data_IF_101837186099
#
_entry.id   IF_101837186099
#
_cell.length_a   1.000
_cell.length_b   1.000
_cell.length_c   1.000
_cell.angle_alpha   90.00
_cell.angle_beta   90.00
_cell.angle_gamma   90.00
#
_symmetry.space_group_name_H-M   'P 1'
#
loop_
_entity.id
_entity.type
_entity.pdbx_description
1 polymer ?
#
# COMPACT_ATOMS: atom_id res chain seq x y z
N UNK A 1 -13.39 -26.44 -9.87
CA UNK A 1 -12.42 -26.19 -8.95
C UNK A 1 -10.99 -24.97 -8.45
N UNK A 2 -11.35 -24.44 -6.88
CA UNK A 2 -10.84 -23.67 -5.89
C UNK A 2 -9.16 -24.24 -6.01
N UNK A 3 -8.51 -24.06 -6.47
CA UNK A 3 -7.03 -24.51 -6.76
C UNK A 3 -6.40 -23.49 -4.84
N UNK A 4 -6.16 -23.91 -3.84
CA UNK A 4 -5.80 -23.18 -2.67
C UNK A 4 -5.12 -22.45 -3.42
N UNK A 5 -4.45 -21.71 -3.10
CA UNK A 5 -3.28 -20.59 -2.80
C UNK A 5 -2.47 -20.92 -2.25
N UNK A 6 -0.62 -20.99 -2.41
CA UNK A 6 0.46 -21.55 -1.51
C UNK A 6 1.11 -20.36 -1.18
N UNK A 7 1.79 -20.64 -0.56
CA UNK A 7 3.68 -19.28 -0.62
C UNK A 7 3.98 -19.52 -1.43
N UNK A 8 4.28 -20.74 -2.42
CA UNK A 8 4.73 -20.96 -3.59
C UNK A 8 4.30 -20.15 -4.56
N UNK A 9 3.38 -20.04 -4.55
CA UNK A 9 2.60 -19.27 -5.78
C UNK A 9 3.45 -17.21 -5.76
N UNK A 10 3.28 -17.03 -4.75
CA UNK A 10 4.33 -15.90 -3.84
C UNK A 10 5.22 -15.87 -3.69
N UNK A 11 6.28 -16.49 -4.17
CA UNK A 11 7.72 -16.41 -3.74
C UNK A 11 8.40 -16.47 -5.34
N UNK A 12 9.02 -14.87 -5.20
CA UNK A 12 9.20 -14.58 -6.51
C UNK A 12 11.05 -15.24 -7.07
N UNK A 13 11.75 -15.91 -5.65
CA UNK A 13 12.45 -16.14 -5.71
C UNK A 13 13.24 -18.03 -5.70
N UNK A 14 14.14 -18.36 -7.06
CA UNK A 14 14.13 -19.77 -7.22
C UNK A 14 14.53 -20.71 -6.10
N UNK A 15 15.10 -20.58 -5.23
CA UNK A 15 15.46 -21.06 -4.19
C UNK A 15 15.45 -20.39 -2.49
N UNK A 16 15.05 -21.48 -1.44
CA UNK A 16 14.76 -20.57 -0.01
C UNK A 16 16.27 -20.47 0.35
N UNK A 17 16.19 -19.70 1.19
CA UNK A 17 17.46 -19.28 2.29
C UNK A 17 17.04 -20.48 3.45
N UNK A 18 18.32 -20.57 4.22
CA UNK A 18 18.12 -21.56 5.66
C UNK A 18 16.51 -21.33 6.33
N UNK A 19 16.05 -22.32 6.58
CA UNK A 19 14.99 -21.97 7.67
C UNK A 19 14.32 -21.12 6.90
N UNK A 20 13.82 -20.33 5.66
CA UNK A 20 12.84 -19.36 5.13
C UNK A 20 11.27 -19.62 4.56
N UNK A 21 11.43 -21.12 4.32
CA UNK A 21 10.37 -21.78 4.43
C UNK A 21 9.65 -21.97 5.48
N UNK A 22 10.62 -22.90 6.68
CA UNK A 22 9.54 -22.96 8.06
C UNK A 22 9.26 -21.52 8.89
N UNK A 23 9.48 -20.80 8.47
CA UNK A 23 9.45 -19.37 8.90
C UNK A 23 7.89 -19.19 8.08
N UNK A 24 7.72 -19.10 7.12
CA UNK A 24 6.74 -18.68 6.02
C UNK A 24 5.56 -19.64 6.28
N UNK A 25 5.66 -21.27 6.43
CA UNK A 25 4.64 -21.95 6.89
C UNK A 25 4.38 -21.74 8.36
N UNK A 26 5.32 -21.51 9.33
CA UNK A 26 4.70 -21.24 11.08
C UNK A 26 3.96 -19.55 10.56
N UNK A 27 4.01 -18.88 10.11
CA UNK A 27 3.49 -17.34 9.80
C UNK A 27 2.14 -17.62 9.04
N UNK A 28 2.31 -18.55 7.96
CA UNK A 28 1.11 -19.13 7.53
C UNK A 28 0.32 -19.64 8.37
N UNK A 29 0.33 -20.54 9.24
CA UNK A 29 0.00 -21.62 10.22
C UNK A 29 -1.03 -20.41 10.83
N UNK A 30 -0.38 -19.58 11.65
CA UNK A 30 -0.17 -18.80 12.64
C UNK A 30 -1.66 -17.81 12.06
N UNK A 31 -1.40 -17.50 10.96
CA UNK A 31 -2.49 -16.41 10.61
C UNK A 31 -3.63 -17.14 10.37
N UNK A 32 -3.46 -18.67 9.79
CA UNK A 32 -4.75 -19.32 9.68
C UNK A 32 -5.71 -19.44 10.57
N UNK A 33 -4.96 -19.76 11.95
CA UNK A 33 -4.98 -19.77 13.48
C UNK A 33 -5.80 -19.07 14.10
N UNK A 34 -5.81 -17.25 13.36
CA UNK A 34 -5.68 -16.19 13.76
C UNK A 34 -5.12 -15.71 14.92
N UNK A 35 -3.91 -15.94 14.94
CA UNK A 35 -3.24 -15.84 16.49
C UNK A 35 -1.92 -15.22 15.83
N UNK A 36 -1.61 -14.23 17.02
CA UNK A 36 -0.04 -13.52 17.06
C UNK A 36 0.74 -14.35 16.96
N UNK A 37 1.67 -13.89 16.31
CA UNK A 37 3.06 -14.35 16.05
C UNK A 37 4.06 -13.30 16.16
N UNK A 38 5.27 -13.78 17.06
CA UNK A 38 6.25 -12.98 17.11
C UNK A 38 7.69 -13.53 16.33
N UNK A 39 7.80 -12.36 15.76
CA UNK A 39 9.27 -13.11 14.42
C UNK A 39 10.47 -12.91 14.87
N UNK A 40 11.56 -13.32 15.48
CA UNK A 40 12.50 -12.43 15.46
C UNK A 40 13.86 -13.60 14.31
N UNK A 41 14.22 -11.98 13.15
CA UNK A 41 14.90 -12.50 12.29
C UNK A 41 15.93 -11.69 11.74
N UNK A 42 17.06 -11.89 11.51
CA UNK A 42 18.17 -10.66 11.49
C UNK A 42 17.90 -10.14 9.75
N UNK A 43 19.27 -9.47 9.95
CA UNK A 43 18.98 -8.47 8.20
C UNK A 43 19.73 -9.66 7.42
N UNK A 44 19.19 -9.53 6.14
CA UNK A 44 19.42 -10.09 5.25
C UNK A 44 18.50 -11.89 5.01
N UNK A 45 17.50 -12.37 5.97
CA UNK A 45 16.42 -13.62 6.43
C UNK A 45 15.42 -13.33 5.19
N UNK A 46 15.25 -11.62 4.40
CA UNK A 46 14.13 -11.95 3.30
C UNK A 46 12.62 -11.61 4.32
N UNK A 47 13.02 -11.28 5.34
CA UNK A 47 11.42 -10.84 6.13
C UNK A 47 10.58 -10.37 5.28
N UNK A 48 10.65 -8.99 4.68
CA UNK A 48 9.95 -8.91 3.54
C UNK A 48 9.17 -9.68 3.01
N UNK A 49 9.42 -10.26 2.45
CA UNK A 49 9.43 -11.51 1.39
C UNK A 49 8.94 -12.78 2.03
N UNK A 50 9.08 -13.39 3.30
CA UNK A 50 8.68 -13.99 3.90
C UNK A 50 7.19 -13.91 4.35
N UNK A 51 7.36 -12.55 4.75
CA UNK A 51 5.82 -12.66 5.61
C UNK A 51 4.74 -11.99 4.27
N UNK A 52 4.91 -11.86 3.08
CA UNK A 52 4.20 -11.17 2.48
C UNK A 52 3.97 -12.74 1.81
N UNK A 53 4.96 -13.80 1.22
CA UNK A 53 4.33 -14.97 0.89
C UNK A 53 3.32 -15.84 1.37
N UNK A 54 3.85 -15.34 3.07
CA UNK A 54 2.97 -16.48 3.84
C UNK A 54 1.47 -15.53 4.14
N UNK A 55 1.51 -14.31 3.97
CA UNK A 55 0.10 -13.45 4.31
C UNK A 55 -0.37 -13.77 3.06
N UNK A 56 -0.31 -13.78 1.63
CA UNK A 56 -0.78 -13.20 0.49
C UNK A 56 -2.31 -14.54 0.44
N UNK A 57 -1.70 -15.59 0.03
CA UNK A 57 -2.35 -16.66 0.08
C UNK A 57 -3.83 -16.88 1.13
N UNK A 58 -3.30 -16.69 2.62
CA UNK A 58 -5.04 -16.87 3.03
C UNK A 58 -5.72 -15.24 3.25
N UNK A 59 -4.83 -13.61 2.77
CA UNK A 59 -5.77 -12.74 2.77
C UNK A 59 -6.39 -12.94 1.33
N UNK A 60 -6.42 -13.76 0.17
CA UNK A 60 -6.49 -14.27 -0.60
C UNK A 60 -8.00 -14.92 -0.92
N UNK A 61 -7.68 -16.04 0.26
CA UNK A 61 -8.55 -16.97 0.53
C UNK A 61 -9.69 -16.27 1.57
N UNK A 62 -9.71 -15.65 1.90
CA UNK A 62 -10.43 -15.12 3.47
C UNK A 62 -11.09 -13.95 3.26
N UNK A 63 -10.56 -12.96 1.58
CA UNK A 63 -10.97 -11.80 1.13
C UNK A 63 -10.53 -10.94 2.64
N UNK A 64 -9.65 -10.73 2.64
CA UNK A 64 -8.99 -9.65 3.80
C UNK A 64 -8.11 -8.60 3.23
N UNK A 65 -7.68 -8.09 4.20
CA UNK A 65 -6.65 -6.81 3.59
C UNK A 65 -5.55 -7.05 4.57
N UNK A 66 -4.41 -7.35 4.09
CA UNK A 66 -2.70 -6.82 4.58
C UNK A 66 -2.17 -4.99 4.61
N UNK A 67 -2.73 -4.90 5.98
CA UNK A 67 -1.50 -3.70 6.21
C UNK A 67 -0.57 -3.87 7.30
N UNK A 68 0.30 -3.38 5.96
CA UNK A 68 2.11 -3.70 6.34
C UNK A 68 2.41 -2.36 6.93
N UNK A 69 3.46 -2.55 7.81
CA UNK A 69 3.44 -0.86 8.77
C UNK A 69 4.69 -1.24 9.26
N UNK A 70 5.54 0.18 8.60
CA UNK A 70 6.73 0.66 8.52
C UNK A 70 7.18 1.70 9.21
N UNK A 71 8.37 2.16 9.63
CA UNK A 71 8.87 3.38 10.39
C UNK A 71 9.08 4.01 9.63
N UNK A 72 10.16 4.11 8.18
CA UNK A 72 9.84 5.08 7.17
C UNK A 72 9.81 4.83 5.82
N UNK A 73 9.38 5.89 5.18
CA UNK A 73 8.99 6.13 3.69
C UNK A 73 9.67 4.91 2.63
N UNK A 74 11.32 5.19 2.39
CA UNK A 74 12.28 3.66 2.25
C UNK A 74 12.31 2.61 2.26
N UNK A 75 11.62 2.26 3.67
CA UNK A 75 10.48 0.86 3.89
C UNK A 75 9.91 0.42 3.37
N UNK A 76 8.73 1.17 3.32
CA UNK A 76 7.40 0.94 2.55
C UNK A 76 7.89 1.20 1.08
N UNK A 77 8.96 1.22 0.40
CA UNK A 77 9.22 1.53 -0.90
C UNK A 77 9.98 0.15 -1.33
N UNK A 78 10.93 -0.29 -0.30
CA UNK A 78 10.91 -1.62 0.11
C UNK A 78 10.05 -2.69 -0.08
N UNK A 79 8.62 -2.37 0.63
CA UNK A 79 8.07 -3.62 0.27
C UNK A 79 7.06 -3.65 -0.24
N UNK A 80 6.68 -2.19 -1.43
CA UNK A 80 6.25 -2.12 -2.71
C UNK A 80 7.38 -2.86 -3.70
N UNK A 81 8.85 -2.71 -3.42
CA UNK A 81 9.78 -3.30 -4.38
C UNK A 81 9.61 -5.29 -4.41
N UNK A 82 8.99 -5.57 -3.18
CA UNK A 82 9.33 -6.61 -3.44
C UNK A 82 7.76 -7.41 -3.43
N UNK A 83 6.88 -6.61 -3.41
CA UNK A 83 5.30 -6.48 -3.99
C UNK A 83 5.69 -6.81 -5.51
N UNK A 84 6.20 -5.96 -5.81
CA UNK A 84 6.25 -5.71 -7.60
C UNK A 84 7.30 -6.92 -8.49
N UNK A 85 7.92 -7.52 -7.50
CA UNK A 85 9.00 -9.10 -7.98
C UNK A 85 7.53 -9.75 -7.49
N UNK A 86 6.71 -10.10 -6.54
CA UNK A 86 5.74 -11.20 -6.39
C UNK A 86 4.92 -10.53 -7.71
N UNK A 87 4.46 -10.21 -8.02
CA UNK A 87 3.50 -9.29 -9.17
C UNK A 87 3.73 -10.24 -10.37
N UNK A 88 4.96 -10.15 -10.74
CA UNK A 88 6.09 -9.93 -11.87
C UNK A 88 6.54 -11.73 -12.18
N UNK A 89 6.62 -12.41 -10.74
CA UNK A 89 7.19 -13.75 -11.11
C UNK A 89 6.16 -14.98 -11.47
N UNK A 90 4.65 -14.62 -10.79
CA UNK A 90 3.89 -15.61 -11.19
C UNK A 90 3.73 -16.61 -12.09
N UNK A 91 3.76 -17.86 -12.14
CA UNK A 91 2.91 -17.84 -13.58
C UNK A 91 1.73 -18.49 -13.65
N UNK A 92 1.03 -18.26 -12.43
CA UNK A 92 -0.29 -17.82 -12.21
C UNK A 92 -1.07 -16.86 -11.25
N UNK A 93 -1.76 -15.76 -12.33
CA UNK A 93 -2.55 -15.26 -11.80
C UNK A 93 -2.36 -13.92 -10.61
N UNK A 94 -0.65 -13.28 -10.77
CA UNK A 94 -0.67 -12.39 -9.74
C UNK A 94 -1.47 -10.75 -10.02
N UNK A 95 -2.36 -11.10 -11.07
CA UNK A 95 -3.17 -10.11 -11.41
C UNK A 95 -4.54 -9.78 -10.00
N UNK A 96 -4.08 -10.42 -9.11
CA UNK A 96 -4.97 -9.84 -7.83
C UNK A 96 -4.05 -9.51 -6.98
N UNK A 97 -2.99 -9.09 -6.93
CA UNK A 97 -1.92 -8.72 -6.06
C UNK A 97 -1.78 -6.85 -6.38
N UNK A 98 -2.52 -6.46 -5.42
CA UNK A 98 -2.87 -4.93 -5.51
C UNK A 98 -2.45 -4.47 -4.11
N UNK A 99 -1.28 -3.21 -4.34
CA UNK A 99 -0.44 -2.41 -3.09
C UNK A 99 -0.26 -1.23 -3.16
N UNK A 100 -0.75 -0.58 -2.30
CA UNK A 100 0.03 0.46 -2.36
C UNK A 100 0.08 1.35 -1.14
N UNK A 101 1.89 2.09 -1.53
CA UNK A 101 2.10 2.85 -0.51
C UNK A 101 1.68 4.23 0.01
N UNK A 102 1.36 4.93 1.17
CA UNK A 102 0.64 5.94 1.67
C UNK A 102 1.83 6.52 2.19
N UNK A 103 1.61 8.04 1.97
CA UNK A 103 2.77 8.82 2.51
C UNK A 103 1.52 10.28 3.26
N UNK A 104 1.94 10.91 4.04
CA UNK A 104 1.60 12.31 4.57
C UNK A 104 1.17 13.00 3.66
N UNK A 105 0.13 13.73 3.98
CA UNK A 105 -0.42 14.89 3.40
C UNK A 105 0.56 16.30 2.96
N UNK A 106 1.53 16.21 3.48
CA UNK A 106 2.45 17.80 3.27
C UNK A 106 3.43 16.57 2.05
N UNK A 107 3.85 15.34 2.23
CA UNK A 107 4.32 14.85 1.08
C UNK A 107 4.13 14.23 -0.30
N UNK A 108 2.39 14.14 0.05
CA UNK A 108 1.73 13.82 -1.54
C UNK A 108 1.40 15.41 -2.13
N UNK A 109 1.19 16.47 -1.84
CA UNK A 109 -0.06 17.44 -1.99
C UNK A 109 1.09 18.28 -3.28
N UNK A 110 0.33 18.47 -4.18
CA UNK A 110 0.71 19.30 -5.46
C UNK A 110 0.96 20.43 -5.47
N UNK A 111 -0.09 21.07 -4.71
CA UNK A 111 -0.33 22.39 -4.72
C UNK A 111 0.35 23.53 -4.20
N UNK A 112 1.06 24.69 -4.79
CA UNK A 112 2.47 25.45 -4.33
C UNK A 112 1.91 25.94 -3.01
N UNK A 113 0.66 26.23 -2.22
CA UNK A 113 0.81 26.91 -1.03
C UNK A 113 1.45 25.45 0.01
N UNK A 114 1.27 24.40 -0.34
CA UNK A 114 1.84 22.96 0.26
C UNK A 114 2.93 22.69 -0.09
N UNK A 115 2.88 22.64 -0.80
CA UNK A 115 4.62 21.70 -1.95
C UNK A 115 5.64 22.51 -1.35
N UNK A 116 6.72 21.64 -0.78
CA UNK A 116 8.11 22.41 -0.37
C UNK A 116 8.13 22.97 0.92
N UNK A 117 6.88 22.96 1.49
CA UNK A 117 6.55 23.84 2.79
C UNK A 117 7.27 22.70 3.89
N UNK A 118 7.67 22.85 4.94
CA UNK A 118 8.02 22.10 6.07
C UNK A 118 7.17 22.46 7.10
N UNK A 119 5.76 22.37 6.88
CA UNK A 119 4.35 22.48 7.49
C UNK A 119 4.71 21.15 8.47
N UNK A 120 4.07 21.38 9.57
CA UNK A 120 3.72 20.52 10.43
C UNK A 120 2.19 19.63 9.57
N UNK A 121 2.01 18.23 10.28
CA UNK A 121 0.85 18.03 9.47
C UNK A 121 -0.51 18.73 9.64
N UNK A 122 -0.53 19.03 10.67
CA UNK A 122 -1.82 19.96 11.71
C UNK A 122 -1.98 21.47 10.54
N UNK A 123 -1.18 21.66 10.49
CA UNK A 123 -1.13 23.21 9.66
C UNK A 123 -1.73 22.52 7.86
N UNK A 124 -0.72 21.53 7.60
CA UNK A 124 -0.95 20.98 6.22
C UNK A 124 -2.31 20.29 6.10
N UNK A 125 -3.09 20.17 6.92
CA UNK A 125 -4.63 19.70 7.44
C UNK A 125 -5.26 21.42 7.07
N UNK A 126 -5.58 22.04 7.62
CA UNK A 126 -6.11 23.76 8.04
C UNK A 126 -5.50 24.10 6.46
N UNK A 127 -4.67 24.48 6.01
CA UNK A 127 -4.69 25.46 4.78
C UNK A 127 -5.59 24.30 3.62
N UNK A 128 -5.44 23.13 3.36
CA UNK A 128 -6.10 21.84 2.72
C UNK A 128 -7.74 21.93 2.89
N UNK A 129 -8.08 22.52 3.97
CA UNK A 129 -9.37 22.24 4.29
C UNK A 129 -9.93 23.81 3.88
N UNK A 130 -9.08 25.06 3.98
CA UNK A 130 -9.35 26.06 3.75
C UNK A 130 -9.81 26.12 1.91
N UNK A 131 -8.46 25.38 1.56
CA UNK A 131 -7.96 25.26 -0.38
C UNK A 131 -9.54 24.54 -0.77
N UNK A 132 -10.15 23.32 -0.30
CA UNK A 132 -11.00 22.86 -1.13
C UNK A 132 -12.16 23.75 -0.55
N UNK A 133 -12.60 24.01 0.59
CA UNK A 133 -14.11 25.25 1.09
C UNK A 133 -14.23 26.50 -0.37
N UNK A 134 -12.97 26.92 0.05
CA UNK A 134 -12.87 27.80 -1.39
C UNK A 134 -12.81 27.72 -2.87
N UNK A 135 -12.44 25.85 -2.70
CA UNK A 135 -12.56 25.53 -4.54
C UNK A 135 -10.99 25.64 -4.95
N UNK A 136 -10.57 26.63 -4.18
CA UNK A 136 -9.16 26.91 -4.91
C UNK A 136 -8.22 25.62 -4.92
N UNK A 137 -8.34 24.51 -4.69
CA UNK A 137 -7.29 23.20 -4.90
C UNK A 137 -8.06 22.49 -6.17
N UNK A 138 -7.24 23.10 -7.42
CA UNK A 138 -7.64 22.25 -8.78
C UNK A 138 -7.93 20.52 -8.76
N UNK A 139 -6.44 19.99 -8.18
CA UNK A 139 -6.34 18.99 -7.53
C UNK A 139 -7.60 18.01 -7.08
N UNK A 140 -8.08 18.57 -6.30
CA UNK A 140 -8.78 18.08 -5.44
C UNK A 140 -10.54 18.22 -6.63
N UNK A 141 -10.79 19.38 -6.96
CA UNK A 141 -11.92 19.56 -7.73
C UNK A 141 -12.07 18.27 -9.13
N UNK A 142 -10.14 18.49 -9.72
CA UNK A 142 -10.34 17.68 -10.90
C UNK A 142 -10.78 15.92 -10.92
N UNK A 143 -10.13 15.89 -9.13
CA UNK A 143 -10.98 14.13 -8.82
C UNK A 143 -12.12 13.95 -8.32
N UNK A 144 -12.83 15.31 -7.59
CA UNK A 144 -14.14 15.11 -7.24
C UNK A 144 -15.08 14.82 -8.26
N UNK A 145 -14.69 15.40 -9.15
CA UNK A 145 -15.40 15.79 -10.82
C UNK A 145 -15.17 14.31 -11.19
N UNK A 146 -14.11 13.47 -11.39
CA UNK A 146 -14.32 12.25 -11.91
C UNK A 146 -14.41 11.16 -11.25
N UNK A 147 -14.89 11.24 -9.73
CA UNK A 147 -15.22 10.19 -8.65
C UNK A 147 -16.34 10.62 -8.13
N UNK A 148 -17.14 10.89 -9.39
CA UNK A 148 -18.74 11.48 -8.54
C UNK A 148 -18.82 12.26 -6.95
N UNK A 149 -17.73 12.66 -7.08
CA UNK A 149 -17.88 12.99 -5.47
C UNK A 149 -17.40 11.74 -4.59
N UNK A 150 -16.58 11.27 -5.23
CA UNK A 150 -15.78 10.27 -3.99
C UNK A 150 -16.44 8.92 -4.27
N UNK A 151 -17.42 8.94 -4.72
CA UNK A 151 -18.36 7.55 -4.39
C UNK A 151 -18.06 6.58 -5.74
N UNK A 152 -17.33 6.77 -7.05
CA UNK A 152 -16.92 5.54 -7.90
C UNK A 152 -15.68 5.90 -7.52
N UNK A 153 -15.07 4.64 -7.35
CA UNK A 153 -13.05 4.09 -7.73
C UNK A 153 -13.08 3.55 -8.81
N UNK A 154 -13.90 3.60 -10.26
CA UNK A 154 -14.02 3.03 -10.77
C UNK A 154 -13.13 3.72 -11.49
N UNK A 155 -13.19 4.82 -12.27
CA UNK A 155 -12.81 5.58 -13.02
C UNK A 155 -11.09 5.36 -13.14
N UNK A 156 -10.60 5.20 -11.74
CA UNK A 156 -8.98 5.15 -11.68
C UNK A 156 -8.92 3.71 -10.38
N UNK A 157 -8.17 2.85 -11.25
CA UNK A 157 -7.97 1.45 -10.55
C UNK A 157 -6.60 1.10 -11.17
N UNK A 158 -5.15 0.47 -9.65
CA UNK A 158 -4.35 0.38 -10.04
C UNK A 158 -4.41 -0.97 -9.75
N UNK A 159 -4.45 -1.69 -11.03
CA UNK A 159 -3.92 -3.44 -10.70
C UNK A 159 -3.18 -4.15 -10.01
N UNK A 160 -1.59 -3.11 -10.19
CA UNK A 160 -0.37 -3.22 -9.92
C UNK A 160 0.37 -2.56 -8.38
N UNK A 161 0.86 -3.32 -8.09
CA UNK A 161 1.83 -2.23 -7.04
C UNK A 161 2.03 -0.90 -7.22
N UNK A 162 2.03 0.06 -6.66
CA UNK A 162 2.41 1.32 -6.49
C UNK A 162 3.20 2.07 -5.17
N UNK A 163 3.97 2.54 -5.51
CA UNK A 163 4.48 3.54 -4.57
C UNK A 163 4.20 4.81 -4.52
N UNK A 164 4.38 5.73 -3.25
CA UNK A 164 3.80 7.01 -3.15
C UNK A 164 4.46 7.63 -3.93
N UNK A 165 5.43 8.14 -4.76
CA UNK A 165 6.58 8.48 -5.69
C UNK A 165 5.83 8.44 -6.80
N UNK A 166 5.59 7.26 -7.10
CA UNK A 166 4.78 6.96 -8.82
C UNK A 166 3.46 7.24 -8.71
N UNK A 167 2.25 7.48 -7.46
CA UNK A 167 1.19 7.77 -7.40
C UNK A 167 1.20 9.38 -7.75
N UNK A 168 2.21 9.99 -6.70
CA UNK A 168 1.86 11.76 -7.05
C UNK A 168 2.60 12.08 -8.56
N UNK A 169 3.73 11.43 -9.49
CA UNK A 169 4.20 11.65 -10.84
C UNK A 169 2.89 11.22 -11.19
N UNK A 170 1.69 10.18 -11.57
CA UNK A 170 0.83 9.59 -12.09
C UNK A 170 -0.47 10.93 -11.85
N UNK A 171 -0.58 11.46 -10.51
CA UNK A 171 -1.93 12.44 -10.52
C UNK A 171 -0.96 13.45 -10.88
N UNK A 172 0.16 14.23 -10.67
CA UNK A 172 0.91 15.50 -11.10
C UNK A 172 0.40 15.50 -12.90
N UNK A 173 0.98 14.40 -13.73
CA UNK A 173 0.15 13.92 -15.12
C UNK A 173 -1.03 14.37 -15.74
N UNK A 174 -2.18 13.85 -14.46
CA UNK A 174 -3.44 13.42 -14.83
C UNK A 174 -3.90 14.87 -13.90
N UNK A 175 -3.67 15.56 -13.33
CA UNK A 175 -3.96 16.87 -12.14
C UNK A 175 -4.81 16.52 -11.26
N UNK A 176 -4.76 15.48 -10.83
CA UNK A 176 -5.59 14.66 -9.39
C UNK A 176 -5.05 15.52 -8.60
N UNK A 177 -5.40 14.81 -6.96
CA UNK A 177 -5.24 15.06 -5.71
C UNK A 177 -4.14 13.29 -5.11
N UNK A 178 -3.03 13.49 -5.37
CA UNK A 178 -2.51 12.38 -4.90
C UNK A 178 -3.09 12.13 -3.63
N UNK A 179 -3.28 13.00 -2.43
CA UNK A 179 -3.72 12.08 -0.70
C UNK A 179 -5.30 11.88 -0.85
N UNK A 180 -5.87 12.74 -1.52
CA UNK A 180 -7.55 12.10 -1.96
C UNK A 180 -7.51 10.76 -3.00
N UNK A 181 -6.27 10.45 -3.70
CA UNK A 181 -6.90 9.48 -4.54
C UNK A 181 -6.26 8.46 -3.92
N UNK A 182 -5.02 8.22 -2.99
CA UNK A 182 -4.63 7.37 -2.70
C UNK A 182 -5.63 6.51 -1.39
N UNK A 183 -6.57 7.31 -0.89
CA UNK A 183 -7.47 6.93 0.09
C UNK A 183 -8.73 6.49 -0.77
N UNK A 184 -8.73 7.10 -1.70
CA UNK A 184 -9.92 5.95 -2.40
C UNK A 184 -9.24 4.63 -2.60
N UNK A 185 -8.18 4.55 -3.07
CA UNK A 185 -7.56 3.20 -3.73
C UNK A 185 -7.56 2.35 -2.40
N UNK A 186 -7.19 3.29 -1.25
CA UNK A 186 -7.36 1.95 0.16
C UNK A 186 -8.65 1.29 -0.30
N UNK A 187 -9.79 1.33 -0.61
CA UNK A 187 -10.87 0.59 -0.74
C UNK A 187 -10.89 -0.82 -1.67
N UNK A 188 -9.76 -0.36 -2.83
CA UNK A 188 -9.97 -1.34 -3.72
C UNK A 188 -8.41 -2.34 -3.65
N UNK A 189 -7.58 -1.97 -3.24
CA UNK A 189 -6.12 -2.50 -3.01
C UNK A 189 -6.51 -3.75 -1.72
N UNK A 190 -5.50 -5.13 -1.74
CA UNK A 190 -5.49 -5.97 -0.92
C UNK A 190 -4.41 -5.54 -0.20
N UNK A 191 -3.53 -4.95 0.09
CA UNK A 191 -2.39 -4.99 0.97
C UNK A 191 -1.99 -2.66 0.36
N UNK A 192 -1.81 -2.82 2.10
CA UNK A 192 -1.72 -0.92 2.42
C UNK A 192 -0.75 -1.38 2.34
N UNK A 193 0.71 -0.18 2.30
CA UNK A 193 2.17 -0.11 3.17
C UNK A 193 1.73 0.97 3.85
N UNK A 194 2.02 1.33 5.11
CA UNK A 194 2.08 2.78 5.78
C UNK A 194 3.13 2.84 7.13
N UNK A 195 2.96 4.13 7.64
CA UNK A 195 3.83 4.38 8.49
C UNK A 195 2.77 3.92 9.85
N UNK A 196 3.73 3.74 10.80
CA UNK A 196 3.15 3.40 12.44
C UNK A 196 2.11 4.88 12.78
N UNK A 197 2.12 6.06 12.53
CA UNK A 197 1.31 7.20 12.57
C UNK A 197 0.11 6.65 12.13
N UNK A 198 -0.07 6.46 10.91
CA UNK A 198 -1.41 6.38 10.24
C UNK A 198 -2.31 5.24 10.95
N UNK A 199 -1.78 4.53 12.16
CA UNK A 199 -3.14 3.52 12.59
C UNK A 199 -2.73 4.29 14.13
N UNK A 200 -1.80 4.77 14.94
CA UNK A 200 -1.82 4.79 16.36
C UNK A 200 -1.75 6.28 16.37
N UNK A 201 -2.00 7.20 15.70
CA UNK A 201 -2.31 8.70 15.77
C UNK A 201 -3.61 8.78 15.60
N UNK A 202 -4.54 8.86 16.53
CA UNK A 202 -5.94 9.35 16.42
C UNK A 202 -6.41 10.74 16.76
N UNK A 203 -5.57 11.41 16.25
CA UNK A 203 -5.94 12.57 15.79
C UNK A 203 -5.54 13.42 14.61
#
# INVERSE_FOLDING_TARGET
MIRSHTYLDFFPYPTFRMKQQEIIEQIENAARLRKNILLSAPNGTGKTIIVLSALIPVALEQKLKIVYMCRTHAQSDRVIKELKKIYNSSSLKSSKVSGISIRGRGEMCLHHKLLGSKMNPIEAMSICKTLRSEKDCTHYRNLENITEGFKESESVSFSYPVNGEELIKFCKEKRYCPYFLSKLLLKEVSIIVCNFQWLFNLD
#
